data_IF_706555287538
#
_entry.id   IF_706555287538
#
_cell.length_a   1.000
_cell.length_b   1.000
_cell.length_c   1.000
_cell.angle_alpha   90.00
_cell.angle_beta   90.00
_cell.angle_gamma   90.00
#
_symmetry.space_group_name_H-M   'P 1'
#
loop_
_entity.id
_entity.type
_entity.pdbx_description
1 polymer ?
#
# COMPACT_ATOMS: atom_id res chain seq x y z
N UNK A 1 9.32 21.80 4.63
CA UNK A 1 10.60 21.77 4.32
C UNK A 1 11.74 21.24 5.45
N UNK A 2 11.70 20.71 6.43
CA UNK A 2 12.21 20.01 7.67
C UNK A 2 12.35 19.04 8.50
N UNK A 3 12.24 18.03 7.07
CA UNK A 3 12.11 16.74 7.78
C UNK A 3 13.38 15.67 7.48
N UNK A 4 14.14 16.82 6.93
CA UNK A 4 15.43 15.96 5.85
C UNK A 4 15.00 15.37 4.70
N UNK A 5 14.04 15.70 3.80
CA UNK A 5 13.43 14.55 2.94
C UNK A 5 12.97 15.67 1.60
N UNK A 6 14.24 15.15 0.93
CA UNK A 6 14.56 15.78 -0.60
C UNK A 6 12.94 15.03 -1.14
N UNK A 7 11.82 16.07 -1.56
CA UNK A 7 10.94 15.51 -2.63
C UNK A 7 11.57 15.00 -4.16
N UNK A 8 10.93 14.08 -4.71
CA UNK A 8 11.46 13.90 -6.06
C UNK A 8 9.80 13.63 -6.89
N UNK A 9 9.60 14.53 -7.61
CA UNK A 9 8.23 14.48 -8.53
C UNK A 9 8.55 13.31 -9.64
N UNK A 10 7.17 12.55 -9.95
CA UNK A 10 6.94 11.94 -11.23
C UNK A 10 6.62 13.38 -12.42
N UNK A 11 7.70 12.79 -13.75
CA UNK A 11 7.33 13.97 -14.52
C UNK A 11 5.76 13.92 -14.88
N UNK A 12 5.29 14.80 -15.25
CA UNK A 12 3.89 15.06 -15.54
C UNK A 12 3.68 13.76 -17.10
N UNK A 13 2.59 13.47 -16.99
CA UNK A 13 2.17 12.24 -18.35
C UNK A 13 3.15 11.25 -17.99
N UNK A 14 4.09 10.52 -17.23
CA UNK A 14 4.92 9.28 -16.87
C UNK A 14 4.27 8.32 -15.46
N UNK A 15 3.28 7.76 -15.66
CA UNK A 15 2.74 6.90 -15.10
C UNK A 15 3.77 6.13 -14.45
N UNK A 16 4.42 5.03 -15.18
CA UNK A 16 5.30 4.18 -14.79
C UNK A 16 5.97 4.25 -13.32
N UNK A 17 6.50 5.66 -13.14
CA UNK A 17 6.94 6.31 -11.99
C UNK A 17 6.24 5.76 -10.76
N UNK A 18 5.01 5.97 -10.76
CA UNK A 18 4.12 5.61 -9.60
C UNK A 18 3.62 4.65 -9.41
N UNK A 19 3.91 3.14 -10.36
CA UNK A 19 3.28 1.88 -10.17
C UNK A 19 3.16 1.12 -9.29
N UNK A 20 4.18 1.43 -8.44
CA UNK A 20 4.06 0.98 -7.09
C UNK A 20 2.75 1.74 -6.18
N UNK A 21 2.45 2.96 -5.76
CA UNK A 21 1.82 3.23 -5.30
C UNK A 21 0.36 2.73 -5.55
N UNK A 22 0.13 3.11 -7.23
CA UNK A 22 -0.90 2.55 -7.88
C UNK A 22 -1.41 1.12 -7.73
N UNK A 23 -0.71 0.12 -7.66
CA UNK A 23 -0.56 -1.41 -7.80
C UNK A 23 -1.27 -1.68 -6.60
N UNK A 24 -0.81 -0.77 -4.96
CA UNK A 24 -0.98 -0.87 -3.91
C UNK A 24 -2.84 -0.34 -3.38
N UNK A 25 -2.92 0.73 -4.28
CA UNK A 25 -4.17 1.05 -4.16
C UNK A 25 -4.93 0.27 -5.07
N UNK A 26 -4.92 -0.13 -6.28
CA UNK A 26 -5.71 -1.16 -6.64
C UNK A 26 -6.01 -2.52 -5.90
N UNK A 27 -4.96 -2.80 -5.39
CA UNK A 27 -5.12 -4.15 -4.78
C UNK A 27 -6.41 -3.78 -3.43
N UNK A 28 -5.85 -2.56 -2.44
CA UNK A 28 -6.87 -2.40 -1.44
C UNK A 28 -8.07 -2.50 -1.70
N UNK A 29 -8.67 -1.53 -2.91
CA UNK A 29 -9.85 -1.69 -3.53
C UNK A 29 -10.45 -2.68 -3.96
N UNK A 30 -9.66 -4.00 -4.49
CA UNK A 30 -9.70 -4.94 -4.85
C UNK A 30 -10.64 -5.96 -3.79
N UNK A 31 -9.65 -6.23 -2.38
CA UNK A 31 -9.75 -6.75 -1.78
C UNK A 31 -10.44 -6.10 -0.23
N UNK A 32 -9.98 -5.22 -0.06
CA UNK A 32 -10.57 -4.55 1.24
C UNK A 32 -12.41 -3.69 0.82
N UNK A 33 -12.21 -3.35 -0.34
CA UNK A 33 -13.44 -1.54 -0.95
C UNK A 33 -14.53 -2.60 -1.38
N UNK A 34 -14.17 -3.38 -2.62
CA UNK A 34 -15.40 -3.11 -3.83
C UNK A 34 -15.74 -4.31 -2.98
N UNK A 35 -16.98 -4.33 -3.46
CA UNK A 35 -18.21 -5.42 -2.79
C UNK A 35 -18.84 -5.36 -1.57
N UNK A 36 -18.30 -4.41 -0.80
CA UNK A 36 -18.64 -3.99 -0.08
C UNK A 36 -19.43 -2.82 0.68
N UNK A 37 -20.57 -2.98 1.81
CA UNK A 37 -21.24 -1.85 1.85
C UNK A 37 -20.98 -1.74 3.34
N UNK A 38 -20.58 0.32 3.78
CA UNK A 38 -20.01 0.67 4.87
C UNK A 38 -21.49 0.91 5.41
N UNK A 39 -21.49 1.29 6.87
CA UNK A 39 -22.70 1.97 7.32
C UNK A 39 -21.96 3.26 7.86
N UNK A 40 -20.78 3.17 8.69
CA UNK A 40 -19.96 4.50 9.10
C UNK A 40 -18.57 4.89 8.26
N UNK A 41 -17.94 5.63 8.63
CA UNK A 41 -15.95 5.63 8.37
C UNK A 41 -15.75 5.21 9.25
N UNK A 42 -16.21 4.49 10.45
CA UNK A 42 -15.18 3.72 11.70
C UNK A 42 -14.94 2.13 10.90
N UNK A 43 -15.86 2.01 10.37
CA UNK A 43 -16.16 0.85 9.18
C UNK A 43 -15.59 0.30 8.50
N UNK A 44 -15.27 1.51 7.70
CA UNK A 44 -14.00 1.63 6.66
C UNK A 44 -12.77 1.82 7.08
N UNK A 45 -12.30 2.36 8.01
CA UNK A 45 -10.67 2.81 8.59
C UNK A 45 -10.69 1.23 9.29
N UNK A 46 -11.53 0.60 9.80
CA UNK A 46 -11.44 -0.62 10.30
C UNK A 46 -11.14 -1.80 8.96
N UNK A 47 -11.73 -1.74 7.80
CA UNK A 47 -10.94 -2.51 6.87
C UNK A 47 -10.05 -2.10 6.07
N UNK A 48 -9.66 -1.08 6.01
CA UNK A 48 -7.97 0.07 5.39
C UNK A 48 -7.12 -1.01 6.39
N UNK A 49 -7.22 -0.55 7.59
CA UNK A 49 -6.25 -0.76 8.59
C UNK A 49 -6.17 -2.55 8.64
N UNK A 50 -7.28 -3.47 8.49
CA UNK A 50 -7.11 -4.89 8.28
C UNK A 50 -6.02 -5.14 7.15
N UNK A 51 -6.63 -4.52 6.23
CA UNK A 51 -6.02 -4.39 4.98
C UNK A 51 -4.67 -4.40 4.66
N UNK A 52 -4.42 -3.17 5.47
CA UNK A 52 -2.93 -2.69 6.01
C UNK A 52 -1.87 -4.08 6.64
N UNK A 53 -2.55 -4.23 7.82
CA UNK A 53 -1.78 -5.35 8.52
C UNK A 53 -1.41 -6.78 7.66
N UNK A 54 -2.53 -7.27 6.87
CA UNK A 54 -2.53 -8.41 6.04
C UNK A 54 -1.51 -7.83 5.08
N UNK A 55 -1.63 -7.20 4.63
CA UNK A 55 -0.58 -6.47 3.48
C UNK A 55 0.39 -6.94 3.92
N UNK A 56 0.87 -5.86 5.18
CA UNK A 56 2.35 -5.87 5.37
C UNK A 56 3.20 -6.91 6.08
N UNK A 57 2.83 -7.77 6.42
CA UNK A 57 2.64 -9.32 7.10
C UNK A 57 2.82 -9.85 6.17
N UNK A 58 1.82 -10.82 5.09
CA UNK A 58 1.51 -11.61 4.17
C UNK A 58 1.98 -11.57 2.69
N UNK A 59 2.13 -10.09 2.26
CA UNK A 59 2.34 -10.26 0.81
C UNK A 59 3.39 -10.28 0.73
N UNK A 60 3.70 -11.70 -0.04
CA UNK A 60 5.04 -11.95 -0.61
C UNK A 60 5.16 -11.79 -1.96
N UNK A 61 5.85 -11.17 -2.31
CA UNK A 61 6.18 -11.11 -4.26
C UNK A 61 7.38 -10.84 -4.61
N UNK A 62 7.82 -11.47 -5.41
CA UNK A 62 8.98 -12.52 -6.08
C UNK A 62 9.94 -11.15 -6.50
N UNK A 63 9.72 -9.51 -6.37
CA UNK A 63 10.51 -8.83 -6.47
C UNK A 63 11.23 -8.42 -4.96
N UNK A 64 10.51 -9.06 -3.87
CA UNK A 64 10.88 -8.97 -2.39
C UNK A 64 11.81 -10.40 -1.89
N UNK A 65 12.38 -11.21 -2.48
CA UNK A 65 12.42 -12.70 -2.82
C UNK A 65 11.78 -13.03 -1.86
N UNK A 66 10.10 -13.21 -1.82
CA UNK A 66 9.06 -13.60 -1.31
C UNK A 66 9.04 -13.64 0.47
N UNK A 67 10.10 -12.43 0.38
CA UNK A 67 9.72 -11.62 1.87
C UNK A 67 8.70 -10.69 1.91
N UNK A 68 7.79 -10.74 3.02
CA UNK A 68 6.85 -9.68 3.25
C UNK A 68 7.25 -8.18 3.29
N UNK A 69 7.09 -7.20 3.16
CA UNK A 69 7.08 -5.76 3.33
C UNK A 69 7.38 -5.61 5.10
N UNK A 70 7.04 -6.43 6.31
CA UNK A 70 7.75 -6.45 7.67
C UNK A 70 8.63 -6.87 7.86
N UNK A 71 9.08 -8.24 7.13
CA UNK A 71 10.57 -9.13 7.23
C UNK A 71 11.68 -8.19 6.74
N UNK A 72 11.25 -7.49 5.49
CA UNK A 72 11.97 -6.10 4.96
C UNK A 72 12.45 -5.68 5.82
N UNK A 73 11.54 -5.15 6.24
CA UNK A 73 11.76 -3.63 7.33
C UNK A 73 12.73 -4.03 8.40
N UNK A 74 12.26 -5.52 9.04
CA UNK A 74 13.31 -5.80 10.17
C UNK A 74 14.79 -6.35 9.65
N UNK A 75 15.03 -6.39 8.36
CA UNK A 75 16.42 -6.49 7.74
C UNK A 75 16.55 -5.92 7.34
N UNK A 76 16.80 -4.80 7.71
CA UNK A 76 17.25 -3.33 7.48
C UNK A 76 17.72 -3.01 8.71
#
# INVERSE_FOLDING_TARGET
>A
KFWGITPSFAFVAEPQTNGVAERFNRTLKEQAIYGRVFRNITDVREAVKTFVELYNSEWRVEKNGFRSPDEIRQAA
#
